data_IF_132622708989
#
_entry.id   IF_132622708989
#
_cell.length_a   1.000
_cell.length_b   1.000
_cell.length_c   1.000
_cell.angle_alpha   90.00
_cell.angle_beta   90.00
_cell.angle_gamma   90.00
#
_symmetry.space_group_name_H-M   'P 1'
#
loop_
_entity.id
_entity.type
_entity.pdbx_description
1 polymer ?
#
# COMPACT_ATOMS: atom_id res chain seq x y z
N UNK A 1 -43.08 0.17 -8.85
CA UNK A 1 -43.45 -0.02 -10.33
C UNK A 1 -42.30 -0.71 -11.20
N UNK A 2 -42.04 -2.43 -11.51
CA UNK A 2 -41.28 -2.91 -12.40
C UNK A 2 -42.24 -3.36 -13.18
N UNK A 3 -42.03 -2.88 -14.36
CA UNK A 3 -42.31 -3.82 -16.02
C UNK A 3 -42.01 -5.70 -16.29
N UNK A 4 -42.56 -5.94 -16.60
CA UNK A 4 -42.78 -7.47 -17.14
C UNK A 4 -41.50 -7.71 -18.26
N UNK A 5 -41.13 -9.05 -17.85
CA UNK A 5 -40.47 -10.05 -18.73
C UNK A 5 -41.23 -11.23 -18.68
N UNK A 6 -42.01 -11.88 -19.80
CA UNK A 6 -42.33 -13.12 -19.98
C UNK A 6 -41.03 -14.03 -20.45
N UNK A 7 -41.79 -15.09 -19.62
CA UNK A 7 -41.52 -16.93 -20.35
C UNK A 7 -40.14 -17.51 -20.77
N UNK A 8 -39.83 -18.52 -19.64
CA UNK A 8 -40.40 -20.11 -19.89
C UNK A 8 -39.78 -20.95 -18.81
N UNK A 9 -41.20 -21.63 -18.59
CA UNK A 9 -41.66 -22.68 -17.84
C UNK A 9 -41.02 -24.04 -18.12
N UNK A 10 -40.85 -24.53 -17.27
CA UNK A 10 -39.75 -25.63 -17.26
C UNK A 10 -40.28 -26.86 -15.77
N UNK A 11 -41.19 -27.53 -15.43
CA UNK A 11 -41.71 -28.48 -14.37
C UNK A 11 -41.16 -29.90 -14.59
N UNK A 12 -40.48 -30.62 -13.53
CA UNK A 12 -39.42 -31.49 -13.65
C UNK A 12 -39.37 -32.53 -12.43
N UNK A 13 -39.65 -33.12 -11.95
CA UNK A 13 -39.97 -33.87 -10.33
C UNK A 13 -38.36 -34.41 -9.94
N UNK A 14 -38.52 -33.97 -8.90
CA UNK A 14 -37.29 -34.63 -8.15
C UNK A 14 -36.45 -36.00 -8.19
N UNK A 15 -35.07 -35.76 -7.87
CA UNK A 15 -34.52 -36.77 -7.76
C UNK A 15 -33.49 -36.34 -6.33
N UNK A 16 -33.40 -36.72 -5.05
CA UNK A 16 -32.72 -36.35 -3.98
C UNK A 16 -31.38 -36.88 -4.61
N UNK A 17 -30.35 -36.01 -4.42
CA UNK A 17 -28.90 -36.03 -5.05
C UNK A 17 -28.53 -35.39 -3.31
N UNK A 18 -28.25 -35.59 -2.64
CA UNK A 18 -26.69 -36.05 -1.56
C UNK A 18 -25.78 -35.57 -2.11
N UNK A 19 -25.73 -34.21 -2.80
CA UNK A 19 -24.32 -33.59 -2.97
C UNK A 19 -23.75 -33.50 -1.89
N UNK A 20 -23.33 -34.67 -1.45
CA UNK A 20 -21.60 -34.39 -0.55
C UNK A 20 -20.56 -32.94 -1.08
N UNK A 21 -20.73 -32.07 -0.67
CA UNK A 21 -19.92 -31.04 -1.45
C UNK A 21 -18.63 -31.43 -0.45
N UNK A 22 -18.00 -32.23 -1.31
CA UNK A 22 -16.06 -32.18 -0.86
C UNK A 22 -15.93 -30.47 -1.35
N UNK A 23 -16.11 -29.91 0.21
CA UNK A 23 -15.27 -28.37 0.16
C UNK A 23 -13.74 -28.89 -0.44
N UNK A 24 -13.60 -28.57 -1.60
CA UNK A 24 -12.49 -28.36 -2.53
C UNK A 24 -11.60 -27.17 -1.52
N UNK A 25 -11.41 -27.40 0.08
CA UNK A 25 -10.20 -26.26 0.10
C UNK A 25 -9.63 -24.93 -0.68
N UNK A 26 -10.77 -24.07 -0.57
CA UNK A 26 -9.74 -22.81 -1.74
C UNK A 26 -9.21 -22.74 -0.89
N UNK A 27 -8.01 -23.00 -1.14
CA UNK A 27 -6.53 -22.70 -0.25
C UNK A 27 -6.45 -20.97 -1.00
N UNK A 28 -7.08 -20.49 0.35
CA UNK A 28 -6.58 -18.63 0.57
C UNK A 28 -5.81 -18.13 0.35
N UNK A 29 -5.85 -16.63 -0.68
CA UNK A 29 -5.05 -15.69 -0.78
C UNK A 29 -4.09 -15.17 0.73
N UNK A 30 -2.70 -15.09 0.70
CA UNK A 30 -2.27 -14.67 1.95
C UNK A 30 -2.42 -12.94 1.74
N UNK A 31 -2.56 -12.85 2.52
CA UNK A 31 -2.81 -10.90 2.76
C UNK A 31 -1.43 -10.35 4.35
N UNK A 32 -0.73 -9.71 3.28
CA UNK A 32 0.39 -8.99 4.21
C UNK A 32 0.26 -7.33 3.99
N UNK A 33 -0.32 -7.34 5.58
CA UNK A 33 -0.10 -5.42 5.83
C UNK A 33 1.34 -4.96 6.63
N UNK A 34 1.61 -3.57 6.18
CA UNK A 34 2.28 -3.01 6.71
C UNK A 34 1.73 -1.63 7.53
N UNK A 35 2.13 -0.69 8.00
CA UNK A 35 2.12 0.60 7.71
C UNK A 35 3.45 1.42 8.09
N UNK A 36 3.61 2.46 7.90
CA UNK A 36 4.92 3.60 7.80
C UNK A 36 4.81 4.55 8.18
N UNK A 37 6.14 4.90 9.02
CA UNK A 37 5.69 6.58 9.46
C UNK A 37 7.20 6.76 9.43
N UNK A 38 7.19 8.08 8.56
CA UNK A 38 8.61 8.77 8.90
C UNK A 38 8.60 10.41 9.31
N UNK A 39 9.39 11.15 9.96
CA UNK A 39 9.68 12.30 10.02
C UNK A 39 10.97 12.90 9.58
N UNK A 40 10.67 14.11 9.26
CA UNK A 40 12.09 14.60 8.42
C UNK A 40 12.07 16.29 8.84
N UNK A 41 12.25 16.37 10.26
CA UNK A 41 12.23 17.68 10.79
C UNK A 41 13.06 18.63 9.76
N UNK A 42 12.44 20.13 9.93
CA UNK A 42 13.48 21.27 9.72
C UNK A 42 14.78 21.33 10.37
N UNK A 43 15.98 21.98 10.16
CA UNK A 43 15.87 22.81 8.75
C UNK A 43 16.56 21.49 7.59
N UNK A 44 17.08 20.44 8.42
CA UNK A 44 18.10 19.77 7.59
C UNK A 44 17.26 18.54 6.95
N UNK A 45 15.58 18.45 6.95
CA UNK A 45 14.80 17.73 6.71
C UNK A 45 15.24 16.04 6.02
N UNK A 46 16.82 15.43 6.73
CA UNK A 46 17.24 14.49 6.79
C UNK A 46 15.87 13.56 8.02
N UNK A 47 15.74 12.24 7.41
CA UNK A 47 14.95 11.27 8.16
C UNK A 47 15.62 10.52 9.39
N UNK A 48 14.78 11.20 10.72
CA UNK A 48 15.41 11.14 11.62
C UNK A 48 14.85 9.84 12.46
N UNK A 49 13.65 9.36 11.99
CA UNK A 49 12.86 8.51 12.26
C UNK A 49 12.29 7.30 11.49
N UNK A 50 12.26 6.30 11.50
CA UNK A 50 11.17 5.52 10.98
C UNK A 50 11.07 4.22 11.14
N UNK A 51 9.81 4.50 11.21
CA UNK A 51 8.56 3.34 12.22
C UNK A 51 8.37 2.47 11.12
N UNK A 52 8.47 0.90 11.16
CA UNK A 52 7.29 0.24 10.19
C UNK A 52 6.70 -0.73 11.07
N UNK A 53 5.24 -1.12 10.74
CA UNK A 53 4.57 -1.73 11.58
C UNK A 53 4.13 -2.93 10.65
N UNK A 54 4.11 -4.23 11.22
CA UNK A 54 3.52 -5.07 10.45
C UNK A 54 2.14 -5.89 11.33
N UNK A 55 1.19 -5.94 10.29
CA UNK A 55 -0.37 -6.34 10.91
C UNK A 55 0.01 -8.34 11.08
N UNK A 56 0.01 -8.45 12.53
CA UNK A 56 0.43 -10.03 12.56
C UNK A 56 -1.29 -10.61 12.55
N UNK A 57 -0.93 -12.16 12.62
CA UNK A 57 -2.89 -12.73 12.64
C UNK A 57 -3.52 -12.36 13.48
N UNK A 58 -3.17 -12.19 14.79
CA UNK A 58 -3.89 -11.77 15.43
C UNK A 58 -5.00 -10.20 15.30
N UNK A 59 -4.03 -9.63 14.48
CA UNK A 59 -4.59 -8.23 13.93
C UNK A 59 -3.96 -7.19 14.98
N UNK A 60 -2.62 -7.72 15.22
CA UNK A 60 -2.30 -6.19 16.19
C UNK A 60 -0.72 -5.59 15.11
N UNK A 61 -0.62 -4.60 15.31
CA UNK A 61 0.27 -3.94 14.50
C UNK A 61 1.41 -4.28 15.34
N UNK A 62 2.75 -5.18 15.07
CA UNK A 62 4.38 -5.15 15.83
C UNK A 62 5.04 -4.17 15.26
N UNK A 63 5.82 -3.54 15.87
CA UNK A 63 7.62 -3.44 15.32
C UNK A 63 7.96 -3.88 14.40
N UNK A 64 8.47 -3.39 13.04
CA UNK A 64 9.50 -4.29 12.29
C UNK A 64 10.85 -3.54 12.38
N UNK A 65 12.11 -4.84 13.38
CA UNK A 65 13.50 -4.71 13.41
C UNK A 65 13.81 -5.67 12.35
N UNK A 66 14.15 -5.49 11.48
CA UNK A 66 14.51 -6.59 10.81
C UNK A 66 16.21 -7.42 11.04
N UNK A 67 15.99 -8.67 11.61
CA UNK A 67 17.04 -9.43 12.06
C UNK A 67 17.87 -10.65 11.50
N UNK A 68 18.39 -11.23 11.52
CA UNK A 68 18.90 -12.69 11.26
C UNK A 68 18.05 -13.61 11.04
N UNK A 69 16.99 -13.67 12.24
CA UNK A 69 15.71 -14.93 12.44
C UNK A 69 14.76 -13.99 11.73
N UNK A 70 14.60 -12.99 10.88
CA UNK A 70 13.35 -12.12 10.34
C UNK A 70 13.11 -13.38 8.93
N UNK A 71 11.91 -13.69 8.62
CA UNK A 71 11.94 -14.41 7.05
C UNK A 71 12.11 -14.02 5.96
N UNK A 72 12.86 -14.66 5.31
CA UNK A 72 13.42 -14.08 4.20
C UNK A 72 12.40 -13.51 3.06
N UNK A 73 11.62 -14.04 3.03
CA UNK A 73 9.90 -13.33 2.44
C UNK A 73 8.99 -12.63 2.97
N UNK A 74 9.61 -11.88 4.39
CA UNK A 74 9.30 -10.75 5.14
C UNK A 74 10.15 -9.47 4.79
N UNK A 75 11.61 -9.94 4.78
CA UNK A 75 12.42 -8.94 4.37
C UNK A 75 12.07 -8.63 2.79
N UNK A 76 11.83 -9.53 2.02
CA UNK A 76 11.25 -8.96 0.55
C UNK A 76 10.61 -7.97 0.72
N UNK A 77 9.39 -8.04 1.20
CA UNK A 77 8.02 -7.32 1.77
C UNK A 77 8.61 -5.84 2.15
N UNK A 78 9.49 -5.83 3.08
CA UNK A 78 10.28 -4.90 3.73
C UNK A 78 10.79 -4.20 2.80
N UNK A 79 11.61 -5.09 1.53
CA UNK A 79 12.27 -4.33 0.74
C UNK A 79 11.61 -2.99 -0.31
N UNK A 80 10.51 -3.90 -0.74
CA UNK A 80 9.26 -3.33 -1.21
C UNK A 80 8.98 -2.12 -1.03
N UNK A 81 8.68 -2.15 0.56
CA UNK A 81 7.62 -0.57 1.07
C UNK A 81 9.02 0.38 1.15
N UNK A 82 9.69 0.13 1.31
CA UNK A 82 11.37 0.43 1.69
C UNK A 82 11.82 1.44 0.60
N UNK A 83 12.11 0.94 -0.70
CA UNK A 83 11.80 1.35 -1.99
C UNK A 83 11.00 1.99 -2.42
N UNK A 84 10.26 1.93 -2.24
CA UNK A 84 9.04 3.36 -2.60
C UNK A 84 8.90 4.54 -1.76
N UNK A 85 9.46 4.25 -0.13
CA UNK A 85 9.20 5.17 0.58
C UNK A 85 10.66 6.00 0.18
N UNK A 86 12.01 5.36 -0.19
CA UNK A 86 12.91 5.87 -0.06
C UNK A 86 12.70 6.74 -2.08
N UNK A 87 12.27 6.52 -2.97
CA UNK A 87 11.81 7.34 -3.77
C UNK A 87 10.37 8.30 -3.73
N UNK A 88 9.77 8.37 -3.03
CA UNK A 88 9.22 9.31 -2.28
C UNK A 88 9.92 10.46 -1.63
N UNK A 89 10.32 10.29 -0.81
CA UNK A 89 11.27 11.06 0.23
C UNK A 89 12.34 12.03 -0.41
N UNK A 90 13.60 11.18 -1.83
CA UNK A 90 14.18 11.72 -2.84
C UNK A 90 13.29 12.43 -3.49
N UNK A 91 12.57 12.38 -4.02
CA UNK A 91 12.10 13.26 -5.14
C UNK A 91 11.05 14.21 -4.72
N UNK A 92 10.97 13.85 -3.40
CA UNK A 92 10.04 15.15 -2.56
C UNK A 92 10.96 16.53 -2.51
N UNK A 93 12.30 15.94 -2.02
CA UNK A 93 13.64 16.85 -1.75
C UNK A 93 13.85 17.60 -3.14
N UNK A 94 13.85 16.64 -3.60
CA UNK A 94 14.65 17.13 -4.95
C UNK A 94 13.27 17.99 -5.96
N UNK A 95 12.18 17.71 -5.56
CA UNK A 95 10.96 19.02 -5.88
C UNK A 95 10.79 20.21 -5.17
N UNK A 96 12.02 20.34 -4.12
CA UNK A 96 11.77 21.66 -2.80
C UNK A 96 10.58 21.14 -2.05
N UNK A 97 9.86 19.96 -1.69
CA UNK A 97 8.73 20.03 -0.82
C UNK A 97 9.26 20.11 0.58
N UNK A 98 8.73 21.13 1.16
CA UNK A 98 8.72 21.37 2.37
C UNK A 98 8.35 20.06 3.56
N UNK A 99 8.88 18.77 2.84
CA UNK A 99 7.96 17.65 3.71
C UNK A 99 8.66 17.56 5.24
N UNK A 100 7.58 16.99 6.10
CA UNK A 100 7.96 17.06 7.53
C UNK A 100 7.52 15.31 7.72
N UNK A 101 6.45 14.60 7.14
CA UNK A 101 5.79 13.10 7.29
C UNK A 101 5.56 12.98 6.04
N UNK A 102 6.34 11.35 6.15
CA UNK A 102 5.02 10.71 5.33
C UNK A 102 5.09 9.65 6.53
N UNK A 103 3.16 8.86 5.76
CA UNK A 103 2.89 7.62 6.41
C UNK A 103 2.60 7.01 5.11
N UNK A 104 2.40 5.52 5.33
CA UNK A 104 2.17 4.77 4.16
C UNK A 104 1.39 3.42 4.62
N UNK A 105 0.60 2.86 4.11
CA UNK A 105 -0.13 1.80 4.35
C UNK A 105 -0.10 1.36 3.57
N UNK A 106 0.68 -0.56 3.13
CA UNK A 106 0.67 -1.09 2.01
C UNK A 106 0.29 -2.61 2.66
N UNK A 107 -0.69 -3.01 1.33
CA UNK A 107 -0.84 -4.82 1.37
C UNK A 107 -0.44 -5.29 0.02
N UNK A 108 0.36 -6.28 0.70
CA UNK A 108 0.80 -7.36 -0.69
C UNK A 108 0.04 -8.31 -0.26
N UNK A 109 -0.26 -8.99 -1.79
CA UNK A 109 -1.11 -10.69 -1.61
C UNK A 109 -0.16 -11.70 -2.35
N UNK A 110 -1.08 -12.59 -2.09
CA UNK A 110 0.36 -13.58 -2.75
C UNK A 110 -1.16 -14.94 -2.63
N UNK A 111 -0.61 -15.64 -4.07
CA UNK A 111 -1.34 -16.82 -4.26
C UNK A 111 -0.78 -17.73 -3.27
N UNK A 112 -1.12 -19.17 -3.60
CA UNK A 112 -0.83 -20.02 -2.80
C UNK A 112 0.28 -20.71 -2.75
N UNK A 113 0.58 -20.67 -3.86
CA UNK A 113 2.40 -21.26 -4.02
C UNK A 113 3.59 -19.58 -3.81
N UNK A 114 3.09 -18.95 -2.75
CA UNK A 114 3.20 -17.83 -2.19
C UNK A 114 4.62 -16.65 -3.31
N UNK A 115 3.62 -16.88 -4.46
CA UNK A 115 3.90 -15.76 -5.85
C UNK A 115 2.94 -14.33 -5.42
N UNK A 116 3.47 -13.26 -5.30
CA UNK A 116 2.68 -12.02 -5.36
C UNK A 116 1.75 -12.10 -6.38
N UNK A 117 0.68 -11.70 -6.35
CA UNK A 117 -0.52 -11.63 -7.00
C UNK A 117 -0.85 -10.02 -7.55
N UNK A 118 -0.62 -9.25 -5.82
CA UNK A 118 -1.15 -7.50 -5.70
C UNK A 118 -0.06 -7.43 -4.89
N UNK A 119 0.52 -5.75 -5.33
CA UNK A 119 1.28 -5.11 -4.26
C UNK A 119 0.39 -3.40 -4.53
N UNK A 120 -0.15 -3.07 -3.33
CA UNK A 120 -0.71 -1.49 -3.00
C UNK A 120 -0.33 -0.98 -2.15
N UNK A 121 -0.09 0.36 -2.66
CA UNK A 121 0.70 1.31 -1.15
C UNK A 121 -0.35 2.37 -1.47
N UNK A 122 -0.74 2.93 -0.47
CA UNK A 122 -1.37 4.45 0.05
C UNK A 122 -0.39 5.11 0.41
N UNK A 123 0.15 6.13 0.09
CA UNK A 123 1.43 7.06 0.62
C UNK A 123 0.60 8.55 1.07
N UNK A 124 0.03 9.10 2.27
CA UNK A 124 0.21 10.22 2.92
C UNK A 124 1.56 11.30 2.93
N UNK A 125 1.31 12.53 2.81
CA UNK A 125 2.64 13.00 2.82
C UNK A 125 2.05 14.23 3.68
N UNK A 126 2.66 15.47 4.96
CA UNK A 126 2.42 16.02 5.36
C UNK A 126 3.77 17.51 5.39
N UNK A 127 3.16 18.23 4.96
CA UNK A 127 3.94 19.40 5.00
C UNK A 127 4.54 20.04 6.54
N UNK A 128 5.89 20.74 6.57
CA UNK A 128 5.88 21.49 7.60
C UNK A 128 5.19 22.98 7.57
N UNK A 129 4.05 22.56 8.92
CA UNK A 129 3.17 23.80 8.67
C UNK A 129 3.99 25.37 9.10
N UNK A 130 5.37 25.19 9.41
CA UNK A 130 5.94 26.25 9.95
C UNK A 130 6.40 27.04 8.00
N UNK A 131 6.24 26.12 7.03
CA UNK A 131 7.16 26.50 5.71
C UNK A 131 5.72 27.76 5.25
N UNK A 132 6.77 28.50 4.33
CA UNK A 132 6.02 29.30 3.85
C UNK A 132 4.76 29.40 2.53
N UNK A 133 3.69 30.07 2.25
CA UNK A 133 2.39 29.46 1.81
C UNK A 133 3.23 29.40 0.06
N UNK A 134 4.31 29.74 -0.32
CA UNK A 134 4.92 29.79 -1.45
C UNK A 134 5.46 28.54 -2.02
N UNK A 135 6.43 27.65 -0.17
CA UNK A 135 6.59 26.31 -0.39
C UNK A 135 5.33 25.54 -0.15
N UNK A 136 4.62 25.66 0.45
CA UNK A 136 3.52 24.65 0.52
C UNK A 136 2.96 24.82 -0.99
N UNK A 137 2.76 25.65 -2.18
CA UNK A 137 2.09 25.95 -3.36
C UNK A 137 2.66 24.98 -4.07
N UNK A 138 3.93 24.46 -3.85
CA UNK A 138 4.74 23.40 -4.58
C UNK A 138 3.84 22.30 -4.72
N UNK A 139 3.45 21.59 -3.43
CA UNK A 139 2.88 20.20 -3.73
C UNK A 139 1.51 20.43 -4.42
N UNK A 140 1.55 20.39 -5.67
CA UNK A 140 0.57 20.68 -6.55
C UNK A 140 0.20 19.03 -6.70
N UNK A 141 -0.79 19.28 -7.83
CA UNK A 141 -1.28 17.70 -8.26
C UNK A 141 -0.42 17.49 -9.18
N UNK A 142 0.41 18.30 -10.26
CA UNK A 142 1.50 17.50 -11.00
C UNK A 142 2.57 17.31 -10.58
N UNK A 143 3.31 17.77 -9.23
CA UNK A 143 4.42 17.48 -8.56
C UNK A 143 4.07 16.41 -7.58
N UNK A 144 2.96 15.86 -7.22
CA UNK A 144 2.49 14.99 -6.79
C UNK A 144 2.47 13.61 -7.92
N UNK A 145 1.63 13.83 -8.56
CA UNK A 145 2.10 13.00 -9.65
C UNK A 145 3.68 12.43 -10.43
N UNK A 146 4.27 13.86 -10.43
CA UNK A 146 5.65 13.51 -10.51
C UNK A 146 6.20 12.16 -9.79
N UNK A 147 6.28 12.61 -8.35
CA UNK A 147 6.63 11.83 -7.47
C UNK A 147 6.23 10.32 -7.27
N UNK A 148 5.07 10.10 -7.38
CA UNK A 148 4.46 9.16 -7.47
C UNK A 148 4.61 8.06 -9.13
N UNK A 149 4.82 8.86 -10.08
CA UNK A 149 5.40 8.17 -11.07
C UNK A 149 7.43 7.96 -10.69
N UNK A 150 7.61 8.39 -10.26
CA UNK A 150 8.80 8.15 -9.84
C UNK A 150 9.46 7.08 -8.41
N UNK A 151 8.27 6.86 -7.73
CA UNK A 151 7.89 5.78 -7.38
C UNK A 151 7.17 4.49 -7.83
N UNK A 152 7.28 4.90 -9.25
CA UNK A 152 7.14 3.48 -10.00
C UNK A 152 8.16 2.78 -10.51
N UNK A 153 8.74 3.75 -10.66
CA UNK A 153 10.24 3.12 -10.88
C UNK A 153 11.48 2.70 -9.72
N UNK A 154 10.70 2.74 -9.01
CA UNK A 154 11.78 1.87 -8.04
C UNK A 154 12.39 0.37 -8.13
N UNK A 155 13.37 0.15 -8.30
CA UNK A 155 13.95 -0.98 -8.82
C UNK A 155 13.04 -2.22 -8.13
N UNK A 156 13.03 -2.63 -6.54
CA UNK A 156 12.51 -3.67 -5.79
C UNK A 156 10.98 -3.72 -6.78
N UNK A 157 10.08 -2.83 -6.75
CA UNK A 157 8.79 -2.95 -7.29
C UNK A 157 9.03 -2.88 -8.20
N UNK A 158 9.57 -2.51 -9.50
CA UNK A 158 10.03 -2.59 -11.36
C UNK A 158 10.60 -4.32 -11.47
N UNK A 159 10.90 -4.84 -10.67
CA UNK A 159 11.69 -6.35 -11.10
C UNK A 159 10.52 -7.52 -10.46
N UNK A 160 9.48 -6.91 -10.09
CA UNK A 160 8.31 -7.65 -9.68
C UNK A 160 7.86 -8.40 -11.40
N UNK A 161 7.45 -9.75 -11.07
CA UNK A 161 6.76 -10.09 -12.18
C UNK A 161 5.80 -9.21 -13.16
N UNK A 162 5.28 -9.01 -14.21
CA UNK A 162 4.58 -8.32 -15.22
C UNK A 162 3.10 -8.67 -14.81
N UNK A 163 2.51 -10.05 -14.35
CA UNK A 163 1.73 -10.19 -13.63
C UNK A 163 1.06 -10.17 -12.26
N UNK A 164 1.97 -9.09 -12.22
CA UNK A 164 1.64 -8.42 -10.37
C UNK A 164 1.33 -7.36 -10.39
N UNK A 165 -0.07 -7.26 -10.27
CA UNK A 165 -0.84 -5.84 -10.10
C UNK A 165 -0.35 -4.62 -9.05
N UNK A 166 0.51 -3.44 -9.64
CA UNK A 166 0.95 -2.45 -9.13
C UNK A 166 -0.03 -1.78 -8.83
N UNK A 167 -0.56 -1.32 -7.69
CA UNK A 167 -1.14 0.15 -7.68
C UNK A 167 -0.53 1.33 -6.31
N UNK A 168 -0.58 2.31 -6.75
CA UNK A 168 -0.11 3.36 -5.85
C UNK A 168 0.03 4.40 -6.16
N UNK A 169 -0.64 5.10 -4.37
CA UNK A 169 -1.30 6.63 -4.53
C UNK A 169 -0.65 7.05 -3.61
N UNK A 170 -0.21 8.45 -3.98
CA UNK A 170 0.24 9.72 -3.07
C UNK A 170 -0.61 10.72 -3.27
N UNK A 171 -1.16 11.47 -1.63
CA UNK A 171 -1.57 12.50 -1.55
C UNK A 171 -1.09 13.26 -0.48
N UNK A 172 -1.73 14.74 -0.28
CA UNK A 172 -1.47 15.35 1.02
C UNK A 172 -2.31 15.13 2.11
N UNK A 173 -1.67 14.86 3.47
CA UNK A 173 -2.50 14.37 4.27
C UNK A 173 -3.55 15.75 4.54
N UNK A 174 -4.81 15.09 4.70
CA UNK A 174 -5.65 16.94 5.21
C UNK A 174 -5.21 17.27 6.72
N UNK A 175 -4.71 19.05 6.36
CA UNK A 175 -4.17 19.56 7.56
C UNK A 175 -4.82 19.52 8.70
N UNK A 176 -4.57 19.06 9.90
CA UNK A 176 -5.06 18.81 10.91
C UNK A 176 -4.05 20.19 11.25
N UNK A 177 -4.72 21.34 10.91
CA UNK A 177 -4.36 22.79 12.14
C UNK A 177 -4.60 22.17 13.54
N UNK A 178 -3.85 22.33 14.09
CA UNK A 178 -3.50 21.68 15.31
C UNK A 178 -4.32 23.48 16.14
N UNK A 179 -5.64 23.39 16.83
CA UNK A 179 -6.58 24.15 17.36
C UNK A 179 -5.55 24.87 18.41
#
# INVERSE_FOLDING_TARGET
>A
MIRSIPGCVYAGKGISWVFQWITLLTMADRVFQFRLRSDHPAPDRQTEALAVEFLNAEGQWEPQDPSLTTPGFRLFLLSLLLCQHFYLVANAREMGLPLHRVEGDIKVTTGEDWILTAFQGDFRISLDPAATPHDHAKADAAVLDHIRQRMALCPVSRNLPGTVQKLTSLCLSEGTVPA
#
